data_IF_746208623287
#
_entry.id   IF_746208623287
#
_cell.length_a   1.000
_cell.length_b   1.000
_cell.length_c   1.000
_cell.angle_alpha   90.00
_cell.angle_beta   90.00
_cell.angle_gamma   90.00
#
_symmetry.space_group_name_H-M   'P 1'
#
loop_
_entity.id
_entity.type
_entity.pdbx_description
1 polymer ?
#
# COMPACT_ATOMS: atom_id res chain seq x y z
N UNK A 1 -34.10 42.28 -20.77
CA UNK A 1 -35.35 41.54 -20.96
C UNK A 1 -35.87 40.94 -18.98
N UNK A 2 -37.15 41.50 -19.17
CA UNK A 2 -37.80 41.73 -17.55
C UNK A 2 -38.89 40.00 -17.51
N UNK A 3 -38.48 39.96 -16.06
CA UNK A 3 -39.33 38.30 -15.73
C UNK A 3 -40.88 38.43 -16.33
N UNK A 4 -41.42 37.31 -16.11
CA UNK A 4 -42.16 36.62 -14.88
C UNK A 4 -42.45 35.21 -14.54
N UNK A 5 -42.50 35.56 -13.29
CA UNK A 5 -42.81 34.29 -11.90
C UNK A 5 -44.32 33.67 -12.53
N UNK A 6 -44.33 32.24 -12.92
CA UNK A 6 -46.17 31.64 -12.43
C UNK A 6 -46.23 31.21 -11.22
N UNK A 7 -46.89 31.56 -10.09
CA UNK A 7 -47.67 31.15 -9.04
C UNK A 7 -49.49 30.83 -10.04
N UNK A 8 -49.69 29.76 -8.91
CA UNK A 8 -51.30 29.66 -9.61
C UNK A 8 -51.63 28.93 -8.58
N UNK A 9 -52.78 29.04 -8.07
CA UNK A 9 -53.64 28.53 -6.69
C UNK A 9 -54.02 26.99 -6.74
N UNK A 10 -54.70 26.88 -5.14
CA UNK A 10 -55.25 25.26 -4.91
C UNK A 10 -56.56 26.07 -5.53
N UNK A 11 -56.78 24.69 -6.04
CA UNK A 11 -58.78 23.89 -5.69
C UNK A 11 -58.78 22.62 -4.38
N UNK A 12 -59.29 23.29 -4.14
CA UNK A 12 -59.70 22.29 -2.66
C UNK A 12 -61.34 21.22 -3.34
N UNK A 13 -61.05 20.69 -3.63
CA UNK A 13 -61.96 18.99 -3.47
C UNK A 13 -62.68 18.58 -2.15
N UNK A 14 -63.48 18.45 -1.32
CA UNK A 14 -63.78 17.39 0.40
C UNK A 14 -64.99 16.51 -0.35
N UNK A 15 -65.09 15.80 0.78
CA UNK A 15 -65.59 14.51 0.96
C UNK A 15 -65.38 13.45 0.28
N UNK A 16 -65.65 11.90 0.96
CA UNK A 16 -66.24 11.73 1.98
C UNK A 16 -66.04 10.06 2.66
N UNK A 17 -66.12 10.38 4.33
CA UNK A 17 -65.60 9.24 4.90
C UNK A 17 -66.14 7.60 4.89
N UNK A 18 -65.47 6.85 4.69
CA UNK A 18 -65.92 5.26 4.98
C UNK A 18 -65.01 4.68 6.16
N UNK A 19 -66.10 4.46 6.93
CA UNK A 19 -64.30 3.79 8.68
C UNK A 19 -65.35 2.52 8.14
N UNK A 20 -63.44 1.76 7.88
CA UNK A 20 -63.72 0.26 8.36
C UNK A 20 -63.03 -0.17 9.22
N UNK A 21 -63.04 -0.32 10.43
CA UNK A 21 -62.32 -0.97 11.89
C UNK A 21 -61.92 -2.41 11.05
N UNK A 22 -60.52 -2.48 10.39
CA UNK A 22 -60.15 -3.83 10.46
C UNK A 22 -59.34 -3.81 11.39
N UNK A 23 -59.25 -5.04 12.36
CA UNK A 23 -58.21 -5.25 13.94
C UNK A 23 -56.66 -5.65 12.89
N UNK A 24 -55.58 -4.33 12.85
CA UNK A 24 -54.34 -5.08 12.49
C UNK A 24 -53.41 -5.65 14.02
N UNK A 25 -53.27 -6.78 13.58
CA UNK A 25 -52.64 -7.17 14.22
C UNK A 25 -51.10 -7.12 14.70
N UNK A 26 -50.42 -6.69 15.66
CA UNK A 26 -49.13 -6.12 15.93
C UNK A 26 -47.94 -6.69 15.59
N UNK A 27 -47.23 -6.53 14.27
CA UNK A 27 -46.09 -6.72 13.60
C UNK A 27 -45.02 -6.43 14.44
N UNK A 28 -43.86 -6.72 15.53
CA UNK A 28 -42.60 -6.29 15.87
C UNK A 28 -41.84 -5.79 14.64
N UNK A 29 -41.66 -4.62 14.77
CA UNK A 29 -41.36 -3.91 13.55
C UNK A 29 -39.65 -4.25 14.19
N UNK A 30 -39.01 -4.97 13.32
CA UNK A 30 -37.46 -5.34 12.92
C UNK A 30 -36.84 -3.83 13.24
N UNK A 31 -36.10 -3.64 13.93
CA UNK A 31 -35.28 -2.43 13.78
C UNK A 31 -33.98 -2.71 12.76
N UNK A 32 -34.40 -1.81 11.73
CA UNK A 32 -33.13 -2.10 10.78
C UNK A 32 -31.82 -1.33 10.72
N UNK A 33 -30.88 -2.45 11.63
CA UNK A 33 -29.54 -1.60 11.53
C UNK A 33 -29.37 -0.84 10.61
N UNK A 34 -28.59 0.66 10.58
CA UNK A 34 -28.37 1.22 10.04
C UNK A 34 -26.72 0.85 9.52
N UNK A 35 -26.27 0.30 7.93
CA UNK A 35 -25.48 -0.09 7.92
C UNK A 35 -24.13 0.71 8.26
N UNK A 36 -23.13 -0.09 9.07
CA UNK A 36 -22.44 0.61 9.91
C UNK A 36 -21.47 1.06 8.42
N UNK A 37 -21.17 2.72 9.44
CA UNK A 37 -20.00 3.45 8.07
C UNK A 37 -18.57 2.28 8.44
N UNK A 38 -18.16 2.34 6.92
CA UNK A 38 -16.90 1.37 7.17
C UNK A 38 -15.92 2.51 7.90
N UNK A 39 -15.04 1.70 8.87
CA UNK A 39 -14.44 2.36 9.42
C UNK A 39 -13.09 2.85 8.42
N UNK A 40 -12.76 4.49 8.83
CA UNK A 40 -11.95 4.86 7.86
C UNK A 40 -10.71 4.05 8.08
N UNK A 41 -9.99 3.99 6.87
CA UNK A 41 -8.49 2.95 7.20
C UNK A 41 -7.66 3.65 7.91
N UNK A 42 -7.29 3.23 9.30
CA UNK A 42 -5.74 3.58 9.77
C UNK A 42 -5.46 4.52 9.57
N UNK A 43 -5.21 5.91 9.80
CA UNK A 43 -4.36 6.87 9.03
C UNK A 43 -2.78 6.59 9.25
N UNK A 44 -2.02 6.73 7.62
CA UNK A 44 -0.69 6.82 7.83
C UNK A 44 0.22 7.36 9.17
N UNK A 45 1.22 7.61 9.02
CA UNK A 45 2.08 8.58 10.11
C UNK A 45 2.17 10.23 9.89
N UNK A 46 1.50 11.00 10.35
CA UNK A 46 1.35 12.09 10.54
C UNK A 46 2.58 13.01 10.05
N UNK A 47 2.21 14.40 9.33
CA UNK A 47 3.79 15.00 8.89
C UNK A 47 4.60 15.11 9.73
N UNK A 48 4.00 15.30 11.01
CA UNK A 48 4.95 16.25 12.36
C UNK A 48 5.66 14.65 12.45
N UNK A 49 5.44 13.41 12.57
CA UNK A 49 6.52 12.19 12.88
C UNK A 49 7.46 11.89 11.88
N UNK A 50 6.80 12.55 10.66
CA UNK A 50 7.82 12.20 9.50
C UNK A 50 8.97 12.89 9.30
N UNK A 51 8.41 14.82 9.50
CA UNK A 51 9.46 15.59 9.34
C UNK A 51 10.37 15.38 10.84
N UNK A 52 9.84 15.19 11.82
CA UNK A 52 10.63 14.93 13.17
C UNK A 52 11.72 14.14 13.00
N UNK A 53 11.78 13.25 12.10
CA UNK A 53 12.35 12.23 11.76
C UNK A 53 13.67 12.19 10.77
N UNK A 54 12.89 13.00 9.52
CA UNK A 54 13.75 13.25 8.41
C UNK A 54 14.48 14.34 8.71
N UNK A 55 14.78 15.36 10.06
CA UNK A 55 15.64 16.29 10.06
C UNK A 55 17.07 15.89 10.40
N UNK A 56 16.76 14.57 10.80
CA UNK A 56 18.40 13.86 10.91
C UNK A 56 19.25 13.55 9.88
N UNK A 57 20.03 14.42 9.00
CA UNK A 57 20.71 14.47 7.94
C UNK A 57 22.53 13.74 7.83
N UNK A 58 22.08 12.47 7.27
CA UNK A 58 23.97 12.10 6.94
C UNK A 58 23.79 12.16 5.44
N UNK A 59 24.93 13.26 5.05
CA UNK A 59 25.07 13.40 3.46
C UNK A 59 25.45 12.31 2.63
N UNK A 60 24.46 12.27 1.65
CA UNK A 60 24.41 10.77 0.71
C UNK A 60 24.42 11.56 -0.87
N UNK A 61 24.44 13.20 -0.56
CA UNK A 61 24.80 13.60 -1.92
C UNK A 61 26.18 14.03 -1.67
N UNK A 62 27.25 14.22 -3.07
CA UNK A 62 28.39 14.46 -2.77
C UNK A 62 28.55 16.41 -3.43
N UNK A 63 27.51 16.68 -2.62
CA UNK A 63 27.32 18.15 -3.25
C UNK A 63 25.72 18.63 -2.81
N UNK A 64 25.27 19.56 -2.98
CA UNK A 64 24.13 20.48 -2.92
C UNK A 64 23.01 20.21 -4.55
N UNK A 65 22.00 20.50 -4.45
CA UNK A 65 21.07 20.72 -5.88
C UNK A 65 20.63 22.26 -5.70
N UNK A 66 20.48 23.21 -6.76
CA UNK A 66 19.53 24.27 -6.86
C UNK A 66 17.82 23.81 -7.02
N UNK A 67 17.48 24.62 -6.45
CA UNK A 67 15.96 24.21 -6.11
C UNK A 67 15.55 24.85 -7.99
N UNK A 68 16.17 26.00 -8.62
CA UNK A 68 16.05 26.53 -9.91
C UNK A 68 16.53 26.45 -10.96
N UNK A 69 17.19 26.44 -12.16
CA UNK A 69 17.69 26.83 -13.33
C UNK A 69 18.64 28.25 -12.71
N UNK A 70 19.84 28.20 -12.80
CA UNK A 70 20.71 29.75 -12.80
C UNK A 70 20.75 29.75 -11.28
N UNK A 71 19.46 29.62 -10.27
CA UNK A 71 20.17 29.52 -8.75
C UNK A 71 21.07 28.80 -7.87
N UNK A 72 21.90 29.46 -6.69
CA UNK A 72 22.88 28.96 -5.73
C UNK A 72 22.42 27.26 -5.72
N UNK A 73 22.60 26.25 -5.84
CA UNK A 73 22.77 25.12 -4.92
C UNK A 73 22.36 25.15 -3.67
N UNK A 74 21.28 25.04 -2.78
CA UNK A 74 21.15 24.71 -1.17
C UNK A 74 20.65 23.09 -0.83
N UNK A 75 20.29 22.09 -1.80
CA UNK A 75 19.79 21.39 -1.45
C UNK A 75 20.42 20.24 -1.35
N UNK A 76 20.40 19.45 0.02
CA UNK A 76 21.47 18.19 0.14
C UNK A 76 19.98 16.94 0.15
N UNK A 77 20.47 15.52 -0.56
CA UNK A 77 20.53 14.97 -0.29
C UNK A 77 20.86 14.05 0.87
N UNK A 78 20.08 13.61 1.71
CA UNK A 78 20.21 12.94 2.96
C UNK A 78 20.10 11.57 2.91
N UNK A 79 20.96 10.67 3.59
CA UNK A 79 20.40 8.81 3.89
C UNK A 79 19.78 9.30 5.46
N UNK A 80 19.19 8.87 6.00
CA UNK A 80 18.42 8.43 7.03
C UNK A 80 17.94 6.97 7.26
N UNK A 81 18.41 6.40 7.80
CA UNK A 81 18.33 4.61 8.25
C UNK A 81 18.26 4.02 6.31
N UNK A 82 17.04 3.58 6.36
CA UNK A 82 16.52 2.99 5.30
C UNK A 82 16.34 4.31 4.02
N UNK A 83 15.89 5.51 4.58
CA UNK A 83 15.24 6.53 3.44
C UNK A 83 16.09 7.37 2.79
N UNK A 84 15.78 8.04 1.44
CA UNK A 84 16.92 9.47 1.49
C UNK A 84 15.75 10.26 1.54
N UNK A 85 16.21 11.36 2.36
CA UNK A 85 15.57 12.97 2.77
C UNK A 85 15.80 14.16 1.88
N UNK A 86 14.97 15.18 1.29
CA UNK A 86 15.60 16.28 1.23
C UNK A 86 14.49 17.02 1.35
N UNK A 87 14.56 18.75 1.36
CA UNK A 87 13.43 19.21 1.73
C UNK A 87 14.06 20.25 0.52
N UNK A 88 12.61 21.12 -0.76
CA UNK A 88 13.28 21.97 -1.46
C UNK A 88 12.11 22.89 -1.53
N UNK A 89 12.13 23.52 -2.81
CA UNK A 89 10.45 24.27 -3.09
C UNK A 89 9.64 22.52 -3.59
N UNK A 90 9.17 23.07 -5.17
CA UNK A 90 8.40 22.00 -5.70
C UNK A 90 7.75 22.56 -6.95
N UNK A 91 8.26 22.58 -7.80
CA UNK A 91 7.52 22.66 -9.20
C UNK A 91 7.14 21.88 -9.81
N UNK A 92 5.87 21.81 -11.09
CA UNK A 92 5.23 21.35 -11.20
C UNK A 92 5.99 20.57 -12.61
N UNK A 93 6.18 19.45 -12.37
CA UNK A 93 6.70 18.83 -13.67
C UNK A 93 5.26 18.03 -14.20
N UNK A 94 4.99 18.39 -15.93
CA UNK A 94 4.01 18.25 -16.38
C UNK A 94 4.36 17.39 -17.39
N UNK A 95 5.07 16.37 -17.15
CA UNK A 95 5.98 15.61 -18.08
C UNK A 95 4.68 14.34 -18.25
N UNK A 96 4.74 13.82 -19.68
CA UNK A 96 3.96 12.40 -20.31
C UNK A 96 3.19 12.67 -21.22
N UNK A 97 1.78 11.88 -21.00
CA UNK A 97 0.65 11.87 -21.26
C UNK A 97 0.22 12.87 -21.91
N UNK A 98 -0.17 13.74 -22.79
CA UNK A 98 -0.92 15.05 -23.18
C UNK A 98 -1.95 14.81 -22.65
N UNK A 99 -2.41 16.16 -21.76
CA UNK A 99 -3.60 15.89 -21.21
C UNK A 99 -4.15 17.51 -21.43
N UNK A 100 -5.39 18.05 -21.28
CA UNK A 100 -5.85 19.64 -21.26
C UNK A 100 -5.09 20.73 -19.81
N UNK A 101 -4.52 19.73 -19.35
CA UNK A 101 -3.92 20.41 -18.07
C UNK A 101 -2.38 20.17 -18.21
N UNK A 102 -1.73 19.45 -18.89
CA UNK A 102 -0.21 18.93 -19.32
C UNK A 102 -0.07 18.65 -20.57
N UNK A 103 0.19 19.64 -21.08
CA UNK A 103 1.12 20.15 -22.84
C UNK A 103 1.66 21.13 -23.12
N UNK A 104 2.53 20.59 -24.21
CA UNK A 104 2.87 22.00 -24.91
C UNK A 104 3.27 23.59 -25.07
N UNK A 105 1.58 23.93 -24.69
CA UNK A 105 0.85 25.27 -24.70
C UNK A 105 0.48 25.45 -23.42
N UNK A 106 0.54 24.64 -22.38
CA UNK A 106 0.52 25.29 -20.57
C UNK A 106 1.48 25.30 -19.57
N UNK A 107 2.58 24.41 -20.42
CA UNK A 107 3.54 24.14 -19.99
C UNK A 107 5.42 24.09 -20.73
N UNK A 108 6.14 25.00 -20.74
CA UNK A 108 7.13 25.43 -21.89
C UNK A 108 8.32 24.69 -21.77
N UNK A 109 8.08 23.64 -20.85
CA UNK A 109 9.29 22.67 -20.81
C UNK A 109 8.92 21.27 -20.78
N UNK A 110 7.52 21.10 -20.92
CA UNK A 110 6.64 19.97 -21.24
C UNK A 110 7.68 18.28 -22.05
N UNK A 111 7.39 17.57 -21.92
CA UNK A 111 8.08 16.64 -22.80
C UNK A 111 6.72 15.69 -22.83
N UNK A 112 6.22 15.01 -23.97
CA UNK A 112 4.92 13.98 -23.94
C UNK A 112 5.44 12.14 -23.52
N UNK A 113 6.70 12.33 -22.59
CA UNK A 113 7.17 11.38 -21.94
C UNK A 113 7.57 11.62 -20.94
N UNK A 114 7.49 10.66 -19.57
CA UNK A 114 8.21 10.58 -18.46
C UNK A 114 9.16 9.66 -18.73
N UNK A 115 10.70 9.65 -18.07
CA UNK A 115 11.49 8.66 -18.26
C UNK A 115 11.31 7.09 -17.95
N UNK A 116 10.01 6.95 -16.85
CA UNK A 116 9.96 5.87 -16.66
C UNK A 116 8.34 5.34 -17.23
N UNK A 117 8.01 4.28 -17.17
CA UNK A 117 6.73 3.30 -18.11
C UNK A 117 5.91 3.31 -16.80
N UNK A 118 4.52 3.69 -16.67
CA UNK A 118 3.34 2.39 -16.30
C UNK A 118 3.41 1.08 -16.07
N UNK A 119 2.36 0.52 -15.45
CA UNK A 119 2.47 -1.29 -15.30
C UNK A 119 2.14 -2.03 -16.82
N UNK A 120 1.53 -0.82 -17.45
CA UNK A 120 0.49 -0.99 -18.80
C UNK A 120 1.49 -0.88 -19.75
N UNK A 121 2.80 -0.16 -19.67
CA UNK A 121 4.01 0.48 -20.72
C UNK A 121 3.04 1.79 -21.15
N UNK A 122 2.28 2.49 -20.81
CA UNK A 122 2.23 3.58 -20.91
C UNK A 122 3.39 4.71 -20.68
N UNK A 123 3.33 5.99 -20.90
CA UNK A 123 4.02 7.02 -19.82
C UNK A 123 3.09 7.28 -18.73
N UNK A 124 3.53 8.00 -17.35
CA UNK A 124 2.43 8.30 -16.58
C UNK A 124 1.76 9.28 -17.32
N UNK A 125 0.76 9.95 -16.76
CA UNK A 125 0.48 11.09 -16.62
C UNK A 125 0.27 11.82 -15.80
N UNK A 126 0.53 12.93 -15.62
CA UNK A 126 0.81 14.11 -14.49
C UNK A 126 -0.11 14.17 -13.92
N UNK A 127 -1.67 14.51 -14.68
CA UNK A 127 -3.15 15.08 -13.91
C UNK A 127 -3.74 13.90 -12.84
N UNK A 128 -3.19 12.75 -13.37
CA UNK A 128 -3.91 11.47 -12.96
C UNK A 128 -3.05 11.03 -11.76
N UNK A 129 -1.54 10.69 -11.78
CA UNK A 129 -0.98 9.80 -11.46
C UNK A 129 0.27 10.83 -10.21
N UNK A 130 0.16 10.47 -8.93
CA UNK A 130 0.99 11.26 -8.28
C UNK A 130 2.49 10.33 -8.43
N UNK A 131 3.34 11.47 -9.10
CA UNK A 131 4.71 11.29 -9.07
C UNK A 131 5.85 12.40 -8.48
N UNK A 132 7.03 12.04 -8.35
CA UNK A 132 8.08 12.97 -7.88
C UNK A 132 9.49 12.54 -8.98
N UNK A 133 10.15 13.64 -8.99
CA UNK A 133 11.50 13.65 -10.26
C UNK A 133 12.53 13.53 -9.32
N UNK A 134 13.50 12.86 -9.35
CA UNK A 134 14.75 12.73 -9.36
C UNK A 134 15.67 12.96 -10.26
N UNK A 135 16.73 13.89 -9.73
CA UNK A 135 17.85 14.44 -10.85
C UNK A 135 18.66 13.19 -11.68
N UNK A 136 19.21 13.47 -12.52
CA UNK A 136 19.80 11.98 -13.86
C UNK A 136 20.70 11.84 -12.79
N UNK A 137 21.16 10.76 -12.84
CA UNK A 137 23.02 10.45 -11.79
C UNK A 137 23.76 10.65 -12.63
N UNK A 138 24.50 11.29 -11.76
CA UNK A 138 25.64 12.12 -12.04
C UNK A 138 26.51 11.53 -10.33
N UNK A 139 28.00 12.37 -10.51
CA UNK A 139 29.28 12.04 -9.23
C UNK A 139 28.32 12.34 -7.94
N UNK A 140 27.31 13.46 -8.27
CA UNK A 140 26.78 13.96 -7.27
C UNK A 140 25.19 12.91 -6.70
N UNK A 141 24.81 12.64 -6.99
CA UNK A 141 24.07 11.54 -6.36
C UNK A 141 23.56 10.36 -7.45
N UNK A 142 23.62 9.13 -7.36
CA UNK A 142 22.89 8.26 -7.89
C UNK A 142 21.91 7.27 -7.50
N UNK A 143 20.87 7.63 -7.61
CA UNK A 143 19.27 6.94 -7.00
C UNK A 143 19.87 5.47 -7.26
N UNK A 144 20.33 4.92 -8.25
CA UNK A 144 20.86 3.30 -8.49
C UNK A 144 21.64 3.19 -7.74
N UNK A 145 22.67 3.31 -7.13
CA UNK A 145 23.56 3.30 -6.06
C UNK A 145 22.71 3.17 -4.89
N UNK A 146 21.77 3.76 -4.98
CA UNK A 146 21.13 3.85 -3.11
C UNK A 146 20.02 2.93 -3.19
N UNK A 147 19.45 2.51 -4.31
CA UNK A 147 18.87 1.51 -4.54
C UNK A 147 17.40 1.77 -4.62
N UNK A 148 17.21 2.77 -5.09
CA UNK A 148 16.04 3.53 -5.73
C UNK A 148 15.77 3.14 -6.62
N UNK A 149 14.75 2.27 -7.00
CA UNK A 149 14.16 1.97 -8.75
C UNK A 149 13.18 3.23 -9.53
N UNK A 150 12.92 2.61 -10.48
CA UNK A 150 11.74 3.36 -10.83
C UNK A 150 10.25 2.82 -10.26
N UNK A 151 9.49 3.70 -10.17
CA UNK A 151 8.16 3.28 -9.07
C UNK A 151 8.14 3.48 -7.54
N UNK A 152 9.42 3.68 -7.22
CA UNK A 152 9.97 3.67 -5.74
C UNK A 152 8.95 4.65 -5.03
N UNK A 153 8.39 4.34 -3.77
CA UNK A 153 7.04 5.14 -3.45
C UNK A 153 7.95 6.22 -2.74
N UNK A 154 7.59 7.23 -2.41
CA UNK A 154 7.97 8.53 -1.28
C UNK A 154 6.74 8.98 -0.45
N UNK A 155 6.68 9.55 0.69
CA UNK A 155 5.88 10.34 1.51
C UNK A 155 6.54 11.84 1.13
N UNK A 156 5.33 12.28 0.42
CA UNK A 156 5.66 13.79 0.38
C UNK A 156 4.83 15.10 1.23
N UNK A 157 5.69 15.52 2.17
CA UNK A 157 5.33 16.40 2.99
C UNK A 157 5.13 18.24 2.71
N UNK A 158 4.15 18.42 2.47
CA UNK A 158 3.83 20.17 2.42
C UNK A 158 2.63 20.59 3.93
N UNK A 159 2.99 21.57 4.74
CA UNK A 159 1.95 22.60 5.24
C UNK A 159 1.26 21.35 6.22
N UNK A 160 1.59 20.18 6.55
CA UNK A 160 1.30 19.28 7.80
C UNK A 160 0.56 18.43 6.82
N UNK A 161 0.18 18.17 5.33
CA UNK A 161 -0.34 17.34 4.91
C UNK A 161 1.01 15.89 4.77
N UNK A 162 0.18 14.84 4.50
CA UNK A 162 1.11 14.00 3.97
C UNK A 162 0.98 13.46 2.36
N UNK A 163 1.19 13.26 1.51
CA UNK A 163 1.00 12.51 0.18
C UNK A 163 1.96 11.57 -0.46
N UNK A 164 1.90 11.09 -0.84
CA UNK A 164 2.80 9.46 -1.42
C UNK A 164 2.21 9.59 -2.47
N UNK A 165 4.09 9.38 -3.36
CA UNK A 165 4.22 9.51 -4.82
C UNK A 165 5.02 8.16 -5.53
N UNK A 166 5.35 8.23 -6.56
CA UNK A 166 6.13 7.06 -7.31
C UNK A 166 7.24 7.76 -8.11
N UNK A 167 8.46 7.50 -7.69
CA UNK A 167 9.52 7.89 -8.90
C UNK A 167 9.43 7.86 -10.46
N UNK A 168 8.69 8.95 -10.89
CA UNK A 168 8.52 8.25 -12.49
C UNK A 168 8.98 9.35 -13.75
N UNK A 169 9.90 10.43 -13.16
CA UNK A 169 10.72 11.35 -14.10
C UNK A 169 11.87 11.96 -13.68
N UNK A 170 12.88 11.69 -14.29
CA UNK A 170 14.11 12.13 -14.32
C UNK A 170 14.70 13.88 -14.78
N UNK A 171 14.65 14.57 -13.93
CA UNK A 171 15.24 16.20 -14.12
C UNK A 171 16.72 16.04 -14.24
N UNK A 172 16.90 17.56 -14.91
CA UNK A 172 18.35 17.93 -14.83
C UNK A 172 19.36 17.41 -13.64
N UNK A 173 20.60 17.20 -13.86
CA UNK A 173 21.81 16.88 -13.20
C UNK A 173 22.05 17.30 -11.81
N UNK A 174 21.68 19.18 -11.93
CA UNK A 174 21.56 20.21 -11.31
C UNK A 174 20.62 20.25 -10.11
N UNK A 175 19.41 19.68 -10.71
CA UNK A 175 17.94 20.66 -9.84
C UNK A 175 17.23 19.55 -9.45
N UNK A 176 16.49 19.90 -8.11
CA UNK A 176 15.96 19.25 -7.46
C UNK A 176 14.63 19.67 -6.97
N UNK A 177 13.36 19.10 -7.14
CA UNK A 177 12.15 19.75 -6.55
C UNK A 177 10.96 19.71 -7.28
N UNK A 178 10.76 18.61 -8.09
CA UNK A 178 10.03 18.45 -9.29
C UNK A 178 8.80 17.56 -8.50
N UNK A 179 7.20 17.95 -8.86
CA UNK A 179 6.69 16.52 -8.70
C UNK A 179 5.06 16.29 -9.99
N UNK A 180 4.46 15.84 -10.06
CA UNK A 180 3.05 15.80 -11.28
C UNK A 180 2.06 16.67 -10.37
N UNK A 181 1.24 17.04 -11.44
CA UNK A 181 0.13 17.57 -11.22
C UNK A 181 -1.11 17.59 -9.75
N UNK A 182 -1.26 16.12 -9.83
CA UNK A 182 -1.56 15.31 -8.86
C UNK A 182 -1.38 15.56 -7.41
N UNK A 183 0.50 15.33 -7.54
CA UNK A 183 0.60 15.37 -6.21
C UNK A 183 0.39 17.29 -5.72
N UNK A 184 1.04 17.70 -6.50
CA UNK A 184 0.49 19.36 -5.69
C UNK A 184 -0.55 19.19 -5.56
N UNK A 185 -1.72 19.03 -6.29
CA UNK A 185 -3.40 19.03 -5.94
C UNK A 185 -4.02 18.08 -4.63
N UNK A 186 -2.35 16.88 -4.47
CA UNK A 186 -2.90 16.49 -3.39
C UNK A 186 -2.54 16.90 -2.04
N UNK A 187 -1.27 17.56 -2.24
CA UNK A 187 -0.74 18.63 -1.08
C UNK A 187 -1.43 20.20 -1.05
N UNK A 188 -2.32 20.65 -2.24
CA UNK A 188 -2.80 21.54 -2.15
C UNK A 188 -1.88 22.78 -2.33
N UNK A 189 -0.72 22.73 -3.50
CA UNK A 189 0.26 23.46 -3.83
C UNK A 189 -0.54 23.23 -5.34
N UNK A 190 -0.29 24.93 -5.69
CA UNK A 190 -1.01 25.38 -6.80
C UNK A 190 -0.69 24.51 -7.83
N UNK A 191 -1.50 23.33 -8.75
CA UNK A 191 -0.87 22.69 -9.64
C UNK A 191 -0.83 23.27 -11.21
N UNK A 192 -0.80 24.60 -11.50
CA UNK A 192 -1.09 25.72 -12.42
C UNK A 192 0.65 25.26 -13.01
N UNK A 193 1.13 24.63 -14.22
CA UNK A 193 2.38 24.06 -14.49
C UNK A 193 3.51 25.44 -15.26
N UNK A 194 2.50 26.58 -15.14
CA UNK A 194 3.63 27.49 -15.95
C UNK A 194 4.12 28.69 -15.00
N UNK A 195 3.09 28.75 -13.69
CA UNK A 195 2.96 29.64 -12.61
C UNK A 195 2.74 28.91 -11.64
N UNK A 196 2.34 27.96 -11.32
CA UNK A 196 1.80 27.05 -9.78
C UNK A 196 3.15 26.38 -9.09
N UNK A 197 3.54 25.60 -8.18
CA UNK A 197 4.25 24.98 -7.43
C UNK A 197 4.24 25.53 -6.18
N UNK A 198 5.53 25.59 -5.26
CA UNK A 198 5.67 26.31 -4.10
C UNK A 198 7.23 26.85 -3.88
N UNK A 199 7.62 27.81 -3.40
CA UNK A 199 9.34 27.50 -2.67
C UNK A 199 9.28 27.47 -1.31
N UNK A 200 8.58 26.26 -0.73
CA UNK A 200 8.71 24.95 0.07
C UNK A 200 8.19 25.94 0.79
N UNK A 201 8.57 25.08 2.69
CA UNK A 201 9.90 23.53 2.37
C UNK A 201 8.85 22.34 2.07
N UNK A 202 8.74 22.04 0.94
CA UNK A 202 8.36 20.56 0.81
C UNK A 202 9.30 19.37 0.96
N UNK A 203 9.25 18.65 2.07
CA UNK A 203 9.68 17.36 2.19
C UNK A 203 10.03 15.80 1.75
N UNK A 204 10.61 15.72 0.94
CA UNK A 204 10.47 14.03 0.41
C UNK A 204 11.12 13.23 0.96
N UNK A 205 10.63 11.89 0.99
CA UNK A 205 11.18 10.87 1.97
C UNK A 205 11.15 10.01 1.10
N UNK A 206 12.05 9.94 0.71
CA UNK A 206 12.13 8.24 -0.38
C UNK A 206 12.53 6.68 0.40
N UNK A 207 11.52 5.90 -0.46
CA UNK A 207 11.92 4.93 0.58
C UNK A 207 12.23 3.60 -0.55
N UNK A 208 13.47 3.45 -1.05
CA UNK A 208 13.98 2.37 -1.83
C UNK A 208 13.47 1.00 -1.51
N UNK A 209 13.16 0.87 -2.85
CA UNK A 209 12.68 -1.47 -2.50
C UNK A 209 11.51 -0.99 -2.18
N UNK A 210 10.73 -0.28 -2.27
CA UNK A 210 8.85 0.03 -2.02
C UNK A 210 8.65 0.04 -3.41
N UNK A 211 8.06 -0.19 -3.90
CA UNK A 211 7.69 -0.04 -5.67
C UNK A 211 5.80 -0.70 -4.97
N UNK A 212 4.64 0.51 -5.73
CA UNK A 212 3.43 -0.21 -5.65
C UNK A 212 3.04 -1.08 -7.14
N UNK A 213 1.77 -2.09 -6.93
CA UNK A 213 1.46 -2.85 -7.87
C UNK A 213 -0.19 -2.45 -8.39
N UNK A 214 -0.29 -2.11 -9.03
CA UNK A 214 0.12 -1.51 -10.02
C UNK A 214 1.10 0.18 -9.66
N UNK A 215 1.79 0.71 -10.48
CA UNK A 215 2.69 1.32 -9.94
C UNK A 215 1.68 2.70 -10.13
N UNK A 216 0.64 2.85 -11.39
CA UNK A 216 -0.06 3.98 -11.43
C UNK A 216 -0.94 4.43 -10.99
N UNK A 217 -1.14 3.33 -9.88
CA UNK A 217 -2.94 3.10 -8.95
C UNK A 217 -2.53 4.16 -7.47
N UNK A 218 -3.24 5.24 -8.11
CA UNK A 218 -2.95 6.06 -6.27
C UNK A 218 -2.94 5.07 -4.89
N UNK A 219 -4.30 4.21 -5.23
CA UNK A 219 -4.41 4.00 -3.89
C UNK A 219 -3.20 2.69 -3.67
N UNK A 220 -2.74 2.03 -4.49
CA UNK A 220 -1.27 1.67 -4.12
C UNK A 220 -0.46 1.92 -3.65
N UNK A 221 -0.41 3.45 -4.07
CA UNK A 221 0.90 4.47 -3.65
C UNK A 221 0.70 4.80 -2.38
N UNK A 222 -0.58 5.26 -2.15
CA UNK A 222 -0.98 5.11 -0.73
C UNK A 222 -0.60 4.19 0.44
N UNK A 223 -0.98 3.10 -0.56
CA UNK A 223 -0.96 1.85 0.89
C UNK A 223 0.51 1.50 1.17
N UNK A 224 1.36 1.58 -0.26
CA UNK A 224 2.80 1.23 -0.47
C UNK A 224 3.13 2.18 0.61
N UNK A 225 3.13 3.11 0.36
CA UNK A 225 3.59 4.83 0.66
C UNK A 225 3.84 5.07 2.50
N UNK A 226 2.03 4.70 2.54
CA UNK A 226 2.05 4.43 4.07
C UNK A 226 2.66 3.36 5.20
N UNK A 227 2.75 2.66 4.27
CA UNK A 227 3.46 1.07 4.94
C UNK A 227 4.98 1.23 4.84
N UNK A 228 5.55 1.83 4.32
CA UNK A 228 6.50 1.89 3.48
C UNK A 228 7.45 3.45 5.01
N UNK A 229 6.48 4.29 5.04
CA UNK A 229 6.63 5.32 6.13
C UNK A 229 6.40 4.41 7.52
N UNK A 230 5.23 4.32 7.80
CA UNK A 230 5.20 3.73 9.39
C UNK A 230 6.53 2.90 9.64
N UNK A 231 7.40 1.70 8.65
CA UNK A 231 8.38 0.73 9.00
C UNK A 231 9.40 1.58 9.36
N UNK A 232 9.73 3.02 8.52
CA UNK A 232 10.95 3.80 8.69
C UNK A 232 10.47 4.71 10.15
N UNK A 233 9.55 5.23 10.73
CA UNK A 233 10.07 5.68 11.39
C UNK A 233 10.36 4.28 12.69
N UNK A 234 9.85 2.84 12.24
CA UNK A 234 10.14 2.50 13.94
C UNK A 234 11.27 1.87 13.89
N UNK A 235 12.18 2.49 13.53
CA UNK A 235 13.89 2.43 13.47
C UNK A 235 14.69 0.91 13.37
N UNK A 236 15.08 0.92 12.49
CA UNK A 236 16.13 -0.11 12.34
C UNK A 236 16.53 -1.57 11.40
N UNK A 237 16.91 -1.32 10.93
CA UNK A 237 16.81 -2.78 9.60
C UNK A 237 16.93 -2.38 8.23
N UNK A 238 18.29 -2.06 7.57
CA UNK A 238 18.42 -1.35 6.16
C UNK A 238 18.64 -3.17 5.66
N UNK A 239 18.62 -3.57 4.12
CA UNK A 239 18.96 -4.35 3.68
C UNK A 239 17.91 -4.75 3.15
N UNK A 240 17.49 -5.23 1.74
CA UNK A 240 16.88 -5.55 1.01
C UNK A 240 15.51 -6.02 0.55
N UNK A 241 14.60 -5.27 0.08
CA UNK A 241 13.26 -5.88 -1.25
C UNK A 241 12.65 -7.10 -0.88
N UNK A 242 11.42 -6.32 0.06
CA UNK A 242 10.45 -7.44 0.24
C UNK A 242 9.78 -6.95 1.31
N UNK A 243 8.20 -6.40 1.84
CA UNK A 243 7.25 -6.10 2.60
C UNK A 243 8.03 -6.81 3.75
N UNK A 244 8.26 -6.14 4.97
CA UNK A 244 7.89 -6.28 6.35
C UNK A 244 6.75 -5.97 6.75
N UNK A 245 5.60 -6.43 6.47
CA UNK A 245 4.08 -6.25 7.13
C UNK A 245 4.37 -5.77 8.74
N UNK A 246 3.60 -5.20 9.23
CA UNK A 246 3.29 -5.15 10.70
C UNK A 246 3.79 -6.18 11.71
N UNK A 247 4.71 -6.23 12.78
CA UNK A 247 5.03 -6.50 13.66
C UNK A 247 4.34 -7.90 13.92
N UNK A 248 4.28 -9.14 13.52
CA UNK A 248 3.79 -10.48 13.15
C UNK A 248 3.26 -10.85 12.24
N UNK A 249 3.85 -9.85 11.20
CA UNK A 249 3.47 -10.11 9.67
C UNK A 249 4.40 -10.50 8.40
N UNK A 250 4.82 -11.32 7.93
CA UNK A 250 5.80 -11.81 6.94
C UNK A 250 5.15 -13.01 6.26
N UNK A 251 6.54 -13.31 5.77
CA UNK A 251 6.14 -14.67 4.77
C UNK A 251 6.37 -15.98 5.98
N UNK A 252 6.17 -16.87 5.30
CA UNK A 252 5.91 -18.09 6.18
C UNK A 252 6.81 -19.10 5.43
N UNK A 253 8.10 -19.35 5.21
CA UNK A 253 8.97 -20.28 4.32
C UNK A 253 8.96 -21.49 5.23
N UNK A 254 9.90 -22.56 4.70
CA UNK A 254 9.90 -24.19 4.99
C UNK A 254 10.73 -24.96 3.94
N UNK A 255 10.11 -25.88 4.24
CA UNK A 255 10.72 -27.18 2.87
C UNK A 255 10.86 -26.83 1.55
N UNK A 256 12.12 -26.54 1.46
CA UNK A 256 12.66 -26.65 -0.20
C UNK A 256 12.76 -25.12 -0.56
N UNK A 257 13.03 -24.27 1.08
CA UNK A 257 13.15 -22.55 0.77
C UNK A 257 11.99 -22.35 0.45
N UNK A 258 11.00 -22.73 0.04
CA UNK A 258 9.51 -22.76 -0.38
C UNK A 258 8.52 -21.47 0.66
N UNK A 259 7.59 -21.19 0.00
CA UNK A 259 6.63 -20.20 0.67
C UNK A 259 5.22 -21.23 1.03
N UNK A 260 4.70 -20.57 2.26
CA UNK A 260 3.43 -21.20 2.35
C UNK A 260 2.57 -20.19 1.56
N UNK A 261 1.74 -20.34 1.10
CA UNK A 261 0.91 -19.85 -0.78
C UNK A 261 -0.29 -20.03 -0.44
N UNK A 262 -1.69 -19.29 -1.07
CA UNK A 262 -2.76 -19.68 -1.01
C UNK A 262 -2.51 -19.89 -2.50
N UNK A 263 -3.44 -20.73 -3.17
CA UNK A 263 -3.48 -21.00 -4.64
C UNK A 263 -4.07 -20.47 -5.33
N UNK A 264 -3.71 -19.75 -6.32
CA UNK A 264 -3.94 -19.14 -7.21
C UNK A 264 -4.50 -17.07 -6.57
N UNK A 265 -3.81 -16.99 -5.53
CA UNK A 265 -4.08 -15.95 -4.76
C UNK A 265 -5.73 -15.65 -4.40
N UNK A 266 -6.09 -16.89 -4.22
CA UNK A 266 -7.99 -17.04 -4.24
C UNK A 266 -8.32 -16.59 -2.79
N UNK A 267 -8.97 -15.59 -2.48
CA UNK A 267 -9.82 -15.55 -1.23
C UNK A 267 -11.20 -16.00 -0.81
N UNK A 268 -11.17 -16.66 -1.82
CA UNK A 268 -12.65 -18.06 -1.27
C UNK A 268 -12.24 -18.42 -0.20
N UNK A 269 -13.64 -19.03 0.75
CA UNK A 269 -13.22 -20.09 1.77
C UNK A 269 -13.25 -21.31 1.09
N UNK A 270 -11.98 -21.80 1.96
CA UNK A 270 -11.84 -23.68 0.88
C UNK A 270 -10.63 -23.54 0.26
N UNK A 271 -10.01 -22.46 -0.20
CA UNK A 271 -8.40 -21.85 -1.08
C UNK A 271 -7.57 -22.43 -0.08
N UNK A 272 -7.00 -23.57 -1.15
CA UNK A 272 -5.72 -24.68 -0.87
C UNK A 272 -4.14 -23.21 -0.59
N UNK A 273 -3.83 -23.63 0.62
CA UNK A 273 -2.77 -23.21 1.72
C UNK A 273 -1.43 -24.43 0.81
N UNK A 274 -0.55 -23.87 0.33
CA UNK A 274 0.29 -24.75 -0.48
C UNK A 274 1.79 -24.46 -0.18
N UNK A 275 2.49 -24.81 -0.56
CA UNK A 275 4.15 -24.27 -1.19
C UNK A 275 3.91 -23.90 -2.53
N UNK A 276 4.59 -22.90 -2.60
CA UNK A 276 4.66 -21.98 -4.01
C UNK A 276 6.42 -21.39 -3.98
N UNK A 277 6.72 -21.49 -4.78
CA UNK A 277 8.17 -20.30 -5.07
C UNK A 277 7.81 -19.10 -4.24
N UNK A 278 8.64 -18.59 -3.89
CA UNK A 278 8.43 -17.18 -3.13
C UNK A 278 8.65 -15.91 -3.70
N UNK A 279 7.19 -15.41 -4.09
CA UNK A 279 7.28 -14.49 -5.39
C UNK A 279 6.23 -12.80 -4.98
N UNK A 280 6.25 -12.98 -3.07
CA UNK A 280 6.66 -11.25 -2.68
C UNK A 280 5.02 -11.12 -2.78
N UNK A 281 3.93 -11.85 -3.33
CA UNK A 281 2.44 -11.38 -3.46
C UNK A 281 2.45 -11.96 -2.45
N UNK A 282 0.48 -10.95 -1.84
CA UNK A 282 0.05 -11.26 -1.34
C UNK A 282 -0.76 -12.44 -0.25
N UNK A 283 -0.81 -13.33 -1.56
CA UNK A 283 -1.16 -14.91 -1.32
C UNK A 283 0.32 -15.46 -0.36
N UNK A 284 0.99 -15.28 -0.35
CA UNK A 284 2.67 -15.40 0.68
C UNK A 284 2.54 -14.86 1.83
N UNK A 285 1.97 -13.48 2.19
CA UNK A 285 1.90 -12.50 3.67
C UNK A 285 1.04 -13.24 4.11
N UNK A 286 1.18 -13.69 5.46
CA UNK A 286 0.84 -14.01 6.35
C UNK A 286 1.26 -13.14 7.89
N UNK A 287 -0.03 -12.90 8.37
CA UNK A 287 -0.03 -12.23 9.51
C UNK A 287 -0.64 -12.94 10.70
N UNK A 288 0.09 -12.79 12.26
CA UNK A 288 -0.58 -12.86 13.58
C UNK A 288 -1.66 -12.01 13.96
N UNK A 289 -2.31 -12.51 14.32
CA UNK A 289 -3.74 -11.81 14.95
C UNK A 289 -4.27 -12.22 16.66
N UNK A 290 -4.86 -11.73 17.21
CA UNK A 290 -5.08 -12.17 18.41
C UNK A 290 -5.99 -13.36 18.58
N UNK A 291 -5.76 -14.42 19.28
CA UNK A 291 -6.17 -15.62 19.12
C UNK A 291 -4.90 -16.68 18.49
N UNK A 292 -3.96 -16.55 18.62
CA UNK A 292 -2.48 -17.47 17.79
C UNK A 292 -3.42 -17.72 16.45
N UNK A 293 -3.79 -16.76 15.89
CA UNK A 293 -4.55 -16.95 14.26
C UNK A 293 -3.20 -16.15 12.88
N UNK A 294 -2.85 -17.18 12.27
CA UNK A 294 -2.24 -16.66 10.79
C UNK A 294 -3.18 -16.50 9.88
N UNK A 295 -2.69 -15.05 9.36
CA UNK A 295 -4.55 -14.75 8.55
C UNK A 295 -2.97 -14.22 7.31
N UNK A 296 -3.53 -14.44 5.97
CA UNK A 296 -3.18 -14.44 4.61
C UNK A 296 -4.93 -13.81 4.15
N UNK A 297 -4.65 -12.57 3.12
CA UNK A 297 -6.02 -12.28 2.02
C UNK A 297 -7.48 -12.04 3.04
N UNK A 298 -7.05 -11.72 4.20
CA UNK A 298 -8.07 -10.98 5.28
C UNK A 298 -8.89 -12.20 5.81
N UNK A 299 -8.48 -13.73 5.47
CA UNK A 299 -8.59 -14.75 6.22
C UNK A 299 -7.69 -15.51 7.00
N UNK A 300 -8.23 -16.88 7.58
CA UNK A 300 -7.47 -17.42 8.40
C UNK A 300 -6.76 -18.91 7.98
N UNK A 301 -5.88 -19.01 8.50
CA UNK A 301 -5.17 -20.33 8.18
C UNK A 301 -5.97 -21.47 8.97
N UNK A 302 -6.48 -22.48 8.48
CA UNK A 302 -7.65 -23.33 8.37
C UNK A 302 -7.52 -24.23 8.65
N UNK A 303 -7.25 -25.35 9.89
CA UNK A 303 -7.74 -27.21 9.71
C UNK A 303 -9.40 -27.61 9.02
N UNK A 304 -9.00 -28.12 8.18
CA UNK A 304 -10.11 -28.22 6.93
C UNK A 304 -11.21 -28.99 8.18
N UNK A 305 -12.45 -28.09 8.45
CA UNK A 305 -13.81 -29.16 9.61
C UNK A 305 -12.85 -29.34 10.44
N UNK A 306 -12.05 -28.57 11.16
CA UNK A 306 -11.64 -28.84 12.22
C UNK A 306 -11.24 -30.34 12.75
N UNK A 307 -10.83 -31.24 11.72
CA UNK A 307 -10.08 -32.37 11.44
C UNK A 307 -8.75 -32.79 12.42
N UNK A 308 -8.47 -33.75 13.21
CA UNK A 308 -7.43 -34.03 14.05
C UNK A 308 -6.67 -35.18 13.52
N UNK A 309 -6.95 -35.81 12.14
CA UNK A 309 -5.71 -36.99 12.07
C UNK A 309 -5.10 -37.04 10.78
N UNK A 310 -4.08 -37.32 10.76
CA UNK A 310 -2.93 -36.66 10.12
C UNK A 310 -3.37 -36.70 8.55
N UNK A 311 -2.53 -36.09 7.62
CA UNK A 311 -3.51 -35.61 6.53
C UNK A 311 -4.45 -34.91 6.22
N UNK A 312 -4.99 -34.30 7.27
CA UNK A 312 -5.90 -33.40 7.41
C UNK A 312 -5.58 -32.17 6.47
N UNK A 313 -5.89 -31.70 5.74
CA UNK A 313 -5.67 -30.45 4.83
C UNK A 313 -5.67 -29.19 5.39
N UNK A 314 -4.98 -28.31 4.88
CA UNK A 314 -5.02 -26.69 6.02
C UNK A 314 -5.53 -25.74 4.39
N UNK A 315 -6.34 -24.73 4.83
CA UNK A 315 -7.27 -24.11 3.87
C UNK A 315 -7.29 -22.63 4.33
N UNK A 316 -7.39 -21.85 3.36
CA UNK A 316 -7.77 -20.55 3.97
C UNK A 316 -9.54 -20.43 3.93
N UNK A 317 -9.99 -19.70 5.12
CA UNK A 317 -11.33 -20.03 5.71
C UNK A 317 -11.71 -18.59 6.46
N UNK A 318 -13.10 -18.06 6.58
CA UNK A 318 -13.73 -16.73 7.35
C UNK A 318 -13.11 -17.16 8.86
N UNK A 319 -12.05 -16.19 9.52
CA UNK A 319 -11.67 -15.83 10.86
C UNK A 319 -12.91 -16.35 11.47
N UNK A 320 -12.90 -17.31 12.52
CA UNK A 320 -14.06 -17.90 13.28
C UNK A 320 -13.94 -18.00 14.72
N UNK A 321 -12.35 -17.90 14.91
CA UNK A 321 -11.86 -17.84 16.26
C UNK A 321 -12.09 -19.78 17.11
N UNK A 322 -11.95 -20.39 16.42
CA UNK A 322 -11.80 -21.89 16.51
C UNK A 322 -10.48 -21.86 16.69
N UNK A 323 -10.15 -23.39 17.44
CA UNK A 323 -8.93 -23.74 17.75
C UNK A 323 -8.35 -24.56 16.22
N UNK A 324 -9.11 -24.92 15.38
CA UNK A 324 -8.40 -25.22 13.87
C UNK A 324 -7.71 -23.54 13.50
N UNK A 325 -8.25 -22.93 13.65
CA UNK A 325 -7.14 -21.52 13.28
C UNK A 325 -6.47 -20.98 13.98
N UNK A 326 -6.12 -21.76 15.50
CA UNK A 326 -5.15 -20.73 16.44
C UNK A 326 -3.72 -21.81 15.96
N UNK A 327 -2.92 -21.10 16.02
CA UNK A 327 -1.12 -21.64 15.32
C UNK A 327 -0.31 -21.25 16.76
N UNK A 328 0.37 -22.14 17.24
CA UNK A 328 1.64 -21.71 18.51
C UNK A 328 2.69 -22.48 17.70
N UNK A 329 3.65 -21.65 17.56
CA UNK A 329 5.34 -22.31 17.67
C UNK A 329 6.32 -22.55 18.68
N UNK A 330 6.07 -23.72 18.20
CA UNK A 330 7.09 -24.53 18.92
C UNK A 330 8.67 -24.93 18.43
N UNK A 331 9.55 -24.11 18.96
CA UNK A 331 10.65 -24.67 17.83
C UNK A 331 10.47 -23.71 16.53
N UNK A 332 10.86 -24.62 15.59
CA UNK A 332 10.87 -24.10 14.71
C UNK A 332 9.43 -24.98 13.39
N UNK A 333 8.78 -25.52 14.93
CA UNK A 333 7.36 -26.11 14.27
C UNK A 333 6.34 -24.89 14.37
N UNK A 334 4.89 -25.33 13.75
CA UNK A 334 3.88 -24.68 13.70
C UNK A 334 2.57 -25.87 13.86
N UNK A 335 2.30 -25.59 15.62
CA UNK A 335 1.62 -26.79 15.98
C UNK A 335 0.01 -25.97 15.83
N UNK A 336 -1.03 -26.73 15.12
CA UNK A 336 -2.59 -26.17 15.15
C UNK A 336 -3.01 -26.62 17.18
N UNK A 337 -3.52 -25.82 17.41
CA UNK A 337 -4.06 -26.07 18.74
C UNK A 337 -4.92 -26.65 19.10
N UNK A 338 -5.80 -26.73 17.76
CA UNK A 338 -7.21 -27.94 18.02
C UNK A 338 -6.71 -29.61 17.91
N UNK A 339 -5.54 -29.83 16.95
CA UNK A 339 -5.07 -31.13 17.16
C UNK A 339 -4.02 -31.54 17.58
N UNK A 340 -3.15 -30.46 18.10
CA UNK A 340 -2.10 -30.82 18.52
C UNK A 340 -0.52 -31.19 17.78
N UNK A 341 -1.70 -31.17 16.14
CA UNK A 341 -0.27 -31.66 15.06
C UNK A 341 0.34 -30.30 14.59
N UNK A 342 1.25 -30.50 13.90
CA UNK A 342 2.35 -30.04 13.20
C UNK A 342 1.76 -29.71 11.39
N UNK A 343 2.04 -28.07 10.99
CA UNK A 343 1.70 -27.97 9.78
C UNK A 343 3.12 -28.98 9.17
N UNK A 344 2.65 -29.42 7.60
CA UNK A 344 3.23 -30.58 7.29
C UNK A 344 2.95 -30.03 5.57
N UNK A 345 4.54 -30.28 4.99
CA UNK A 345 4.59 -30.42 3.98
C UNK A 345 4.51 -31.59 3.10
N UNK A 346 2.95 -32.13 2.39
CA UNK A 346 2.16 -33.40 2.09
C UNK A 346 3.68 -34.13 1.43
N UNK A 347 4.09 -35.39 1.71
CA UNK A 347 4.95 -36.52 0.78
C UNK A 347 6.38 -35.78 0.28
N UNK A 348 6.94 -35.41 1.83
CA UNK A 348 7.84 -34.13 1.98
C UNK A 348 8.16 -33.74 0.55
N UNK A 349 7.73 -32.82 -0.31
CA UNK A 349 8.02 -32.77 -1.31
C UNK A 349 7.92 -31.01 -1.37
N UNK A 350 9.05 -30.67 -2.62
CA UNK A 350 9.51 -29.09 -2.54
C UNK A 350 8.99 -28.30 -3.78
N UNK A 351 8.15 -29.21 -4.67
CA UNK A 351 7.10 -28.96 -6.02
C UNK A 351 5.94 -27.66 -5.61
N UNK A 352 6.64 -26.80 -6.47
CA UNK A 352 4.97 -25.59 -6.32
C UNK A 352 3.71 -26.22 -6.41
N UNK A 353 2.86 -26.17 -5.55
CA UNK A 353 1.57 -26.60 -5.63
C UNK A 353 1.57 -28.13 -4.64
N UNK A 354 2.43 -28.16 -3.59
CA UNK A 354 2.37 -29.11 -2.66
C UNK A 354 1.27 -28.82 -1.51
N UNK A 355 0.70 -29.54 -1.43
CA UNK A 355 -0.48 -28.95 -0.41
C UNK A 355 0.18 -29.48 1.15
N UNK A 356 -0.48 -27.83 1.84
CA UNK A 356 0.07 -28.25 3.26
C UNK A 356 -1.17 -28.96 4.03
N UNK A 357 -0.58 -29.82 4.81
CA UNK A 357 -1.88 -30.90 5.80
C UNK A 357 -1.18 -30.55 7.14
N UNK A 358 -2.07 -31.11 7.59
CA UNK A 358 -1.69 -31.47 9.65
C UNK A 358 -0.53 -32.75 9.59
N UNK A 359 -0.04 -32.90 10.15
CA UNK A 359 0.89 -34.50 10.90
C UNK A 359 1.24 -34.74 12.12
N UNK A 360 1.28 -35.39 12.41
CA UNK A 360 2.56 -35.58 14.14
C UNK A 360 3.48 -34.76 13.88
N UNK A 361 3.77 -33.88 15.20
CA UNK A 361 4.86 -33.76 15.19
C UNK A 361 6.39 -34.05 14.98
N UNK A 362 6.79 -34.42 14.09
CA UNK A 362 8.10 -35.16 14.01
C UNK A 362 9.75 -34.25 14.20
N UNK A 363 9.53 -33.06 14.03
CA UNK A 363 10.81 -32.03 13.64
C UNK A 363 11.36 -32.62 12.27
N UNK A 364 10.93 -33.66 11.35
CA UNK A 364 11.68 -33.50 9.69
C UNK A 364 11.24 -32.49 9.24
N UNK A 365 12.43 -32.08 8.38
CA UNK A 365 12.53 -30.55 7.16
C UNK A 365 10.96 -30.53 7.05
N UNK A 366 10.03 -31.18 6.75
CA UNK A 366 9.18 -30.83 6.48
C UNK A 366 7.92 -30.01 7.57
N UNK A 367 8.74 -29.84 8.28
CA UNK A 367 7.34 -29.55 9.40
C UNK A 367 7.94 -28.30 10.00
N UNK A 368 9.14 -27.54 9.62
CA UNK A 368 10.23 -26.63 10.10
C UNK A 368 9.81 -25.42 9.08
N UNK A 369 9.48 -24.39 9.73
CA UNK A 369 9.10 -23.32 9.28
C UNK A 369 9.69 -22.27 10.10
N UNK A 370 10.05 -20.95 9.29
CA UNK A 370 10.49 -19.94 9.40
C UNK A 370 9.21 -18.82 9.60
N UNK A 371 9.18 -17.05 10.17
CA UNK A 371 8.12 -16.60 9.62
C UNK A 371 7.04 -16.30 10.91
N UNK A 372 6.39 -15.20 10.71
CA UNK A 372 5.20 -15.54 11.52
C UNK A 372 4.39 -16.85 12.35
N UNK A 373 4.23 -16.56 13.59
CA UNK A 373 3.26 -17.32 14.59
C UNK A 373 2.63 -17.17 15.34
#
# INVERSE_FOLDING_TARGET
MTRPRFRILLATLAAAALALAGALTLGAASSSAAPARAAAPAAGPTASQLLAKAANCTPASNGEYATDDGEPPTVEICSNGSAYTWTSDMDIDCDGVTTSHCNSSTDPWYQDQTSFQTSTGNWFTSDVTRYFVIPLPSSRFSYQNAGITPGSVAAVVYNGKVAYAVFADEGPSTIIGEGSYALATALGIDPDPDTGGTDGPVTFIVFPGHVPSPVENNSAIDATGSAAATTWLGGGGSGSGGTTPPAGSGRITGYGGKCVDIAGASSANGAAVQLYTCNGTSAQSWSTSSGNSLRALGKCMDVTGAGTANGTQVQLYDCNGTAAQAWTRSGSELVNTGSGKCLDATGPSSADGTRLQIWSCTGASNQLWTGPS
#
